data_IF_253420829409
#
_entry.id   IF_253420829409
#
_cell.length_a   1.000
_cell.length_b   1.000
_cell.length_c   1.000
_cell.angle_alpha   90.00
_cell.angle_beta   90.00
_cell.angle_gamma   90.00
#
_symmetry.space_group_name_H-M   'P 1'
#
loop_
_entity.id
_entity.type
_entity.pdbx_description
1 polymer ?
#
# COMPACT_ATOMS: atom_id res chain seq x y z
N UNK A 1 9.92 8.30 -2.28
CA UNK A 1 9.94 8.36 -2.89
C UNK A 1 9.69 6.50 -3.64
N UNK A 2 8.66 6.21 -4.83
CA UNK A 2 7.83 5.33 -4.85
C UNK A 2 9.04 3.77 -5.16
N UNK A 3 10.36 4.10 -5.96
CA UNK A 3 11.52 3.09 -6.57
C UNK A 3 12.01 2.82 -5.26
N UNK A 4 11.78 3.11 -3.98
CA UNK A 4 13.00 2.94 -2.90
C UNK A 4 11.73 1.44 -2.17
N UNK A 5 10.31 1.91 -1.91
CA UNK A 5 9.42 0.79 -1.77
C UNK A 5 9.45 -0.36 -2.68
N UNK A 6 9.61 -0.43 -3.88
CA UNK A 6 10.31 -1.75 -4.40
C UNK A 6 11.54 -2.37 -4.14
N UNK A 7 12.98 -1.62 -4.16
CA UNK A 7 13.66 -2.01 -3.31
C UNK A 7 13.22 -3.13 -1.95
N UNK A 8 13.03 -1.54 -1.34
CA UNK A 8 12.39 -2.78 0.36
C UNK A 8 11.79 -3.87 0.21
N UNK A 9 11.15 -4.13 -1.00
CA UNK A 9 10.09 -5.49 -1.53
C UNK A 9 11.25 -6.37 -2.06
N UNK A 10 11.84 -6.11 -2.80
CA UNK A 10 13.21 -6.93 -3.00
C UNK A 10 14.12 -7.41 -1.89
N UNK A 11 14.71 -6.94 -1.01
CA UNK A 11 15.31 -7.24 -0.06
C UNK A 11 14.47 -8.27 0.85
N UNK A 12 13.11 -7.79 1.43
CA UNK A 12 12.19 -8.58 1.80
C UNK A 12 12.52 -10.33 1.43
N UNK A 13 11.85 -10.26 0.33
CA UNK A 13 12.16 -11.49 -0.32
C UNK A 13 13.06 -11.97 -1.02
N UNK A 14 14.86 -11.66 -0.06
CA UNK A 14 15.96 -11.99 -0.05
C UNK A 14 16.76 -12.08 -1.29
N UNK A 15 16.13 -10.82 -1.75
CA UNK A 15 17.10 -10.54 -3.42
C UNK A 15 17.63 -9.36 -2.19
N UNK A 16 19.01 -9.33 -2.11
CA UNK A 16 19.70 -8.20 -1.57
C UNK A 16 20.51 -7.09 -2.85
N UNK A 17 19.90 -5.69 -2.48
CA UNK A 17 20.21 -4.52 -2.97
C UNK A 17 20.87 -3.75 -1.83
N UNK A 18 22.01 -3.17 -1.99
CA UNK A 18 22.70 -2.11 -1.09
C UNK A 18 21.85 -1.10 -1.12
N UNK A 19 21.15 -0.41 -0.22
CA UNK A 19 20.20 1.06 -0.17
C UNK A 19 20.99 1.52 0.98
N UNK A 20 20.59 2.71 1.14
CA UNK A 20 20.30 3.39 2.27
C UNK A 20 18.79 3.95 2.80
N UNK A 21 19.09 2.81 3.71
CA UNK A 21 17.75 2.71 4.46
C UNK A 21 16.51 4.52 4.86
N UNK A 22 17.22 5.57 5.01
CA UNK A 22 16.48 6.68 5.49
C UNK A 22 15.68 6.97 4.29
N UNK A 23 15.95 6.65 2.67
CA UNK A 23 15.34 6.92 1.33
C UNK A 23 13.81 6.17 1.71
N UNK A 24 13.76 4.79 2.61
CA UNK A 24 12.51 4.03 2.07
C UNK A 24 11.14 4.83 3.24
N UNK A 25 10.34 4.73 2.78
CA UNK A 25 8.80 5.34 3.06
C UNK A 25 8.65 4.66 4.19
N UNK A 26 7.60 4.95 5.33
CA UNK A 26 7.59 4.31 6.65
C UNK A 26 6.90 3.07 6.20
N UNK A 27 6.93 2.31 7.11
CA UNK A 27 5.87 0.57 7.36
C UNK A 27 3.89 1.06 7.01
N UNK A 28 3.73 2.22 7.54
CA UNK A 28 2.40 2.47 7.59
C UNK A 28 1.99 3.00 5.77
N UNK A 29 3.05 4.11 5.65
CA UNK A 29 3.21 4.80 4.29
C UNK A 29 3.18 3.54 2.91
N UNK A 30 3.76 2.59 3.53
CA UNK A 30 4.01 1.28 2.19
C UNK A 30 2.83 0.54 2.16
N UNK A 31 1.43 0.53 3.81
CA UNK A 31 0.51 -0.13 4.05
C UNK A 31 -0.65 0.57 3.13
N UNK A 32 -0.49 2.13 2.86
CA UNK A 32 -1.32 2.57 2.56
C UNK A 32 -2.12 3.38 3.69
N UNK A 33 -1.22 3.24 4.94
CA UNK A 33 -2.26 4.27 6.04
C UNK A 33 -2.68 5.60 6.12
N UNK A 34 -1.78 6.31 5.42
CA UNK A 34 -1.96 7.48 4.89
C UNK A 34 -2.66 7.57 3.73
N UNK A 35 -3.21 6.89 2.83
CA UNK A 35 -4.37 7.08 2.49
C UNK A 35 -5.72 6.85 2.70
N UNK A 36 -5.59 5.59 3.56
CA UNK A 36 -6.52 5.36 4.85
C UNK A 36 -6.84 6.54 5.26
N UNK A 37 -6.52 7.09 6.15
CA UNK A 37 -6.64 8.88 7.41
C UNK A 37 -6.83 9.88 6.21
N UNK A 38 -6.27 9.67 5.26
CA UNK A 38 -6.71 10.92 4.33
C UNK A 38 -7.86 10.76 3.81
N UNK A 39 -8.93 9.34 3.23
CA UNK A 39 -10.35 9.07 2.82
C UNK A 39 -11.07 9.27 4.11
N UNK A 40 -10.57 9.39 5.00
CA UNK A 40 -11.54 9.04 6.56
C UNK A 40 -11.60 10.71 6.57
N UNK A 41 -11.04 11.60 6.57
CA UNK A 41 -10.97 12.98 7.27
C UNK A 41 -11.97 13.64 5.49
N UNK A 42 -12.42 13.06 4.71
CA UNK A 42 -13.01 13.81 3.60
C UNK A 42 -14.58 13.78 3.82
N UNK A 43 -15.18 14.85 4.44
CA UNK A 43 -16.61 14.40 4.82
C UNK A 43 -17.36 14.81 3.82
N UNK A 44 -16.89 15.36 2.68
CA UNK A 44 -17.62 15.55 1.25
C UNK A 44 -18.03 14.59 0.41
N UNK A 45 -19.50 13.76 0.73
CA UNK A 45 -19.48 12.58 -0.42
C UNK A 45 -18.74 12.96 -1.56
N UNK A 46 -19.04 13.97 -2.80
CA UNK A 46 -19.04 14.23 -4.14
C UNK A 46 -17.49 14.59 -4.33
N UNK A 47 -16.32 14.53 -3.22
CA UNK A 47 -15.38 15.06 -3.10
C UNK A 47 -14.69 13.75 -3.21
N UNK A 48 -14.95 12.65 -2.19
CA UNK A 48 -14.65 11.41 -1.70
C UNK A 48 -14.61 10.54 -3.39
N UNK A 49 -15.94 10.52 -3.82
CA UNK A 49 -16.29 9.79 -4.71
C UNK A 49 -15.16 10.42 -6.19
N UNK A 50 -15.14 11.57 -6.01
CA UNK A 50 -14.31 11.95 -7.48
C UNK A 50 -13.08 11.60 -7.34
N UNK A 51 -12.38 11.73 -6.33
CA UNK A 51 -10.98 11.49 -5.78
C UNK A 51 -10.71 9.94 -5.76
N UNK A 52 -11.82 9.19 -4.96
CA UNK A 52 -11.55 7.37 -5.09
C UNK A 52 -12.35 6.80 -5.91
N UNK A 53 -12.89 7.04 -6.67
CA UNK A 53 -13.71 6.60 -8.20
C UNK A 53 -13.19 5.20 -8.66
N UNK A 54 -11.80 5.03 -8.70
CA UNK A 54 -11.27 3.88 -9.43
C UNK A 54 -11.30 2.63 -8.40
N UNK A 55 -10.80 2.82 -7.08
CA UNK A 55 -11.04 2.29 -5.84
C UNK A 55 -12.48 1.90 -5.74
N UNK A 56 -13.34 2.84 -5.67
CA UNK A 56 -15.05 2.25 -5.28
C UNK A 56 -15.57 2.07 -6.20
N UNK A 57 -15.02 1.69 -8.01
CA UNK A 57 -15.55 1.24 -9.05
C UNK A 57 -15.04 -0.86 -8.61
N UNK A 58 -13.83 -0.98 -8.13
CA UNK A 58 -13.18 -2.26 -7.59
C UNK A 58 -13.49 -2.63 -6.67
N UNK A 59 -14.70 -1.89 -5.79
CA UNK A 59 -15.30 -2.63 -4.28
C UNK A 59 -13.97 -2.57 -3.61
N UNK A 60 -13.11 -1.53 -3.84
CA UNK A 60 -12.25 -1.27 -2.76
C UNK A 60 -12.48 -0.11 -1.91
N UNK A 61 -12.69 -0.03 -0.91
CA UNK A 61 -12.50 1.39 0.06
C UNK A 61 -11.04 1.41 0.79
N UNK A 62 -10.79 3.20 -0.01
CA UNK A 62 -9.62 3.58 0.46
C UNK A 62 -9.24 3.06 1.91
N UNK A 63 -10.11 3.09 2.67
CA UNK A 63 -9.47 2.69 4.32
C UNK A 63 -9.65 1.56 4.58
N UNK A 64 -10.23 0.49 3.39
CA UNK A 64 -9.65 -0.79 3.65
C UNK A 64 -8.03 -1.47 3.02
N UNK A 65 -7.60 -0.42 2.31
CA UNK A 65 -6.33 -0.28 1.44
C UNK A 65 -5.17 -1.35 2.74
N UNK A 66 -5.02 -0.48 3.95
CA UNK A 66 -3.96 -1.45 4.81
C UNK A 66 -4.03 -2.62 5.08
N UNK A 67 -5.70 -3.19 5.25
CA UNK A 67 -5.71 -4.74 5.27
C UNK A 67 -6.17 -5.58 4.39
N UNK A 68 -5.88 -5.02 3.10
CA UNK A 68 -6.02 -5.35 1.50
C UNK A 68 -4.31 -5.59 1.68
N UNK A 69 -3.83 -4.51 1.76
CA UNK A 69 -2.55 -4.92 1.11
C UNK A 69 -1.65 -6.32 2.06
N UNK A 70 -1.66 -5.88 3.59
CA UNK A 70 -1.51 -7.10 4.03
C UNK A 70 -1.78 -8.66 3.87
N UNK A 71 -3.00 -8.68 3.40
CA UNK A 71 -4.11 -10.34 2.61
C UNK A 71 -3.32 -10.08 1.39
N UNK A 72 -2.54 -9.41 0.59
CA UNK A 72 -2.02 -9.57 -1.32
C UNK A 72 -0.84 -9.85 -0.81
N UNK A 73 -0.17 -9.55 0.37
CA UNK A 73 1.48 -9.65 1.17
C UNK A 73 1.25 -11.14 0.98
N UNK A 74 0.55 -11.70 1.97
CA UNK A 74 0.64 -12.93 2.95
C UNK A 74 -0.12 -14.20 1.69
N UNK A 75 -0.69 -13.61 0.27
CA UNK A 75 -1.43 -14.53 -0.72
C UNK A 75 -0.11 -14.57 -1.73
N UNK A 76 1.01 -13.60 -1.82
CA UNK A 76 2.37 -13.83 -3.07
C UNK A 76 2.76 -14.42 -2.08
N UNK A 77 3.44 -14.42 -0.49
CA UNK A 77 4.02 -15.07 0.38
C UNK A 77 4.29 -16.77 -0.16
N UNK A 78 2.57 -16.62 0.74
CA UNK A 78 1.85 -18.48 0.11
C UNK A 78 2.42 -19.15 -1.02
N UNK A 79 2.13 -18.10 -2.04
CA UNK A 79 2.11 -18.61 -3.75
C UNK A 79 3.85 -18.88 -3.97
N UNK A 80 4.49 -18.58 -3.28
CA UNK A 80 5.66 -18.56 -3.93
C UNK A 80 6.34 -19.83 -3.12
N UNK A 81 5.98 -20.47 -2.27
CA UNK A 81 6.05 -21.68 -1.81
C UNK A 81 5.62 -23.32 -2.90
N UNK A 82 5.29 -22.77 -3.72
CA UNK A 82 5.25 -23.80 -5.16
C UNK A 82 6.29 -24.13 -6.06
#
# INVERSE_FOLDING_TARGET
NKIFAVVQGANDAGLYIPFDSDFVPSQEAMRGEVIADYAKNIEDPIEYERRFSVYLRRGLRPEALPSHFDEVKTRIEENSVE
#
